data_IF_156914547560
#
_entry.id   IF_156914547560
#
_cell.length_a   1.000
_cell.length_b   1.000
_cell.length_c   1.000
_cell.angle_alpha   90.00
_cell.angle_beta   90.00
_cell.angle_gamma   90.00
#
_symmetry.space_group_name_H-M   'P 1'
#
loop_
_entity.id
_entity.type
_entity.pdbx_description
1 polymer ?
#
# COMPACT_ATOMS: atom_id res chain seq x y z
N UNK A 1 21.71 6.64 4.37
CA UNK A 1 20.31 7.23 3.79
C UNK A 1 19.74 6.14 2.48
N UNK A 2 19.03 5.25 3.14
CA UNK A 2 18.59 4.26 2.13
C UNK A 2 17.61 4.97 1.43
N UNK A 3 17.74 4.89 0.36
CA UNK A 3 16.51 5.83 -1.01
C UNK A 3 15.96 4.47 -0.61
N UNK A 4 14.45 4.71 -0.08
CA UNK A 4 13.42 4.46 -0.31
C UNK A 4 12.53 4.75 -1.79
N UNK A 5 12.86 4.29 -2.64
CA UNK A 5 12.82 4.36 -3.83
C UNK A 5 10.85 4.38 -3.45
N UNK A 6 10.18 5.28 -4.40
CA UNK A 6 8.62 5.13 -4.21
C UNK A 6 8.50 3.23 -4.66
N UNK A 7 7.84 2.76 -4.40
CA UNK A 7 7.43 1.05 -4.65
C UNK A 7 6.46 1.56 -5.53
N UNK A 8 6.35 1.21 -7.04
CA UNK A 8 5.75 1.32 -8.08
C UNK A 8 4.38 0.54 -7.68
N UNK A 9 4.12 -0.90 -6.93
CA UNK A 9 3.29 -1.56 -6.56
C UNK A 9 2.48 -0.90 -6.07
N UNK A 10 3.11 -0.21 -4.51
CA UNK A 10 2.55 0.88 -4.09
C UNK A 10 1.94 1.94 -4.03
N UNK A 11 2.06 2.62 -5.45
CA UNK A 11 1.84 3.53 -6.13
C UNK A 11 0.97 3.27 -6.91
N UNK A 12 0.79 1.92 -7.53
CA UNK A 12 -0.58 1.73 -8.35
C UNK A 12 -1.32 1.00 -7.45
N UNK A 13 -1.57 0.50 -6.14
CA UNK A 13 -2.29 -0.03 -5.47
C UNK A 13 -2.90 1.34 -4.68
N UNK A 14 -2.67 2.93 -4.42
CA UNK A 14 -2.75 3.34 -4.16
C UNK A 14 -3.97 4.70 -5.29
N UNK A 15 -3.10 4.17 -6.34
CA UNK A 15 -3.90 4.54 -7.68
C UNK A 15 -5.74 3.95 -7.68
N UNK A 16 -5.57 2.45 -7.52
CA UNK A 16 -6.59 1.83 -7.48
C UNK A 16 -7.41 1.70 -6.54
N UNK A 17 -7.29 2.46 -5.34
CA UNK A 17 -7.93 2.89 -4.50
C UNK A 17 -8.58 4.25 -4.58
N UNK A 18 -7.89 4.96 -5.04
CA UNK A 18 -8.70 5.95 -5.79
C UNK A 18 -10.30 6.51 -5.42
N UNK A 19 -10.88 5.31 -6.38
CA UNK A 19 -12.23 5.77 -6.48
C UNK A 19 -12.65 5.01 -5.22
N UNK A 20 -12.28 4.66 -4.24
CA UNK A 20 -13.21 4.21 -2.85
C UNK A 20 -13.41 5.15 -2.26
N UNK A 21 -13.03 6.41 -2.18
CA UNK A 21 -13.24 7.59 -1.28
C UNK A 21 -12.74 7.80 0.19
N UNK A 22 -11.75 7.00 0.01
CA UNK A 22 -10.83 6.60 1.15
C UNK A 22 -9.53 7.95 1.81
N UNK A 23 -9.77 7.94 2.91
CA UNK A 23 -8.46 8.59 3.45
C UNK A 23 -7.06 8.35 2.69
N UNK A 24 -6.54 8.97 2.60
CA UNK A 24 -4.86 8.45 1.87
C UNK A 24 -4.34 7.84 2.59
N UNK A 25 -3.86 8.41 3.64
CA UNK A 25 -3.26 7.83 4.73
C UNK A 25 -4.08 6.10 5.57
N UNK A 26 -5.39 6.79 5.31
CA UNK A 26 -5.56 4.78 5.72
C UNK A 26 -5.71 3.78 4.36
N UNK A 27 -5.80 4.13 2.84
CA UNK A 27 -5.38 3.08 2.52
C UNK A 27 -3.52 2.63 2.30
N UNK A 28 -2.93 4.05 2.42
CA UNK A 28 -1.87 3.42 2.45
C UNK A 28 -1.12 2.66 3.88
N UNK A 29 -1.85 3.10 4.85
CA UNK A 29 -1.72 1.78 5.78
C UNK A 29 -2.51 0.20 5.68
N UNK A 30 -3.66 0.16 4.91
CA UNK A 30 -4.11 -0.65 4.41
C UNK A 30 -3.04 -1.51 3.65
N UNK A 31 -2.59 -0.90 2.37
CA UNK A 31 -1.67 -1.50 1.95
C UNK A 31 0.07 -2.06 2.12
N UNK A 32 -0.35 -1.28 3.13
CA UNK A 32 1.57 -1.80 4.13
C UNK A 32 1.20 -2.75 4.87
N UNK A 33 0.17 -2.83 5.26
CA UNK A 33 -0.73 -4.00 5.86
C UNK A 33 -0.56 -5.21 5.14
N UNK A 34 -1.90 -5.34 3.85
CA UNK A 34 -1.69 -6.73 2.57
C UNK A 34 -0.50 -6.81 2.49
N UNK A 35 0.37 -6.05 2.33
CA UNK A 35 1.77 -6.40 1.29
C UNK A 35 2.64 -6.84 2.70
N UNK A 36 2.74 -6.65 4.00
CA UNK A 36 3.33 -6.95 5.26
C UNK A 36 3.22 -8.65 5.16
N UNK A 37 4.16 -9.35 4.83
CA UNK A 37 4.54 -11.02 4.81
C UNK A 37 4.19 -11.09 6.01
N UNK A 38 4.39 -10.44 6.97
CA UNK A 38 4.09 -11.16 8.38
C UNK A 38 2.51 -11.27 9.17
N UNK A 39 1.91 -10.98 7.72
CA UNK A 39 0.32 -10.65 7.83
C UNK A 39 -0.60 -11.99 7.31
N UNK A 40 0.13 -12.82 6.57
CA UNK A 40 -0.09 -13.61 5.60
C UNK A 40 -1.13 -13.84 4.97
N UNK A 41 -1.49 -12.68 4.32
CA UNK A 41 -2.60 -12.58 3.60
C UNK A 41 -1.66 -12.90 2.14
N UNK A 42 -2.84 -13.86 1.62
CA UNK A 42 -2.81 -14.51 0.59
C UNK A 42 -1.35 -15.69 0.28
N UNK A 43 -1.22 -16.12 1.61
CA UNK A 43 -0.57 -17.52 1.41
C UNK A 43 -1.95 -18.39 2.37
#
# INVERSE_FOLDING_TARGET
MEYKGFNLTQGMALLLLKPLNLPSNFVLNLIIYITNPRNNIGY
#
